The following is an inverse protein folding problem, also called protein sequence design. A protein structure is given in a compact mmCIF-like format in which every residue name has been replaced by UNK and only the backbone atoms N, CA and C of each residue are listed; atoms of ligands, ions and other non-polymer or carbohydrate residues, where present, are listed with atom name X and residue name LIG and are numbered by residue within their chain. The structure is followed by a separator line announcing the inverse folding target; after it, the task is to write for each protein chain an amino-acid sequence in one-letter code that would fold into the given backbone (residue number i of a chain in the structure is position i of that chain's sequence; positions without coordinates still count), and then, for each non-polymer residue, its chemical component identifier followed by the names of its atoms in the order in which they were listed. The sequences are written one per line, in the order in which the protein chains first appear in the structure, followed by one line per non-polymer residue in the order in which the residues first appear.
data_IF_261391519550
#
_entry.id   IF_261391519550
#
_cell.length_a   1.000
_cell.length_b   1.000
_cell.length_c   1.000
_cell.angle_alpha   90.00
_cell.angle_beta   90.00
_cell.angle_gamma   90.00
#
_symmetry.space_group_name_H-M   'P 1'
#
loop_
_entity.id
_entity.type
_entity.pdbx_description
1 polymer ?
#
# COMPACT_ATOMS: atom_id res chain seq x y z
N UNK A 1 -0.76 9.75 12.19
CA UNK A 1 -1.67 9.20 10.58
C UNK A 1 -2.39 8.20 10.36
N UNK A 2 -3.47 8.09 10.32
CA UNK A 2 -3.70 6.80 9.88
C UNK A 2 -3.99 6.32 8.31
N UNK A 3 -4.10 5.69 7.76
CA UNK A 3 -4.09 5.01 6.58
C UNK A 3 -5.46 3.63 6.53
N UNK A 4 -6.56 3.89 6.22
CA UNK A 4 -7.41 2.88 6.11
C UNK A 4 -7.19 2.19 5.31
N UNK A 5 -7.20 0.43 5.46
CA UNK A 5 -6.86 -0.31 4.78
C UNK A 5 -7.91 -0.81 3.50
N UNK A 6 -9.18 0.03 4.07
CA UNK A 6 -10.36 -0.40 2.46
C UNK A 6 -10.17 1.20 1.61
N UNK A 7 -9.45 1.84 1.75
CA UNK A 7 -9.03 2.73 0.64
C UNK A 7 -8.32 2.12 -0.33
N UNK A 8 -8.95 0.86 -1.13
CA UNK A 8 -8.33 0.44 -2.10
C UNK A 8 -7.82 1.29 -3.28
N UNK A 9 -8.50 2.57 -3.35
CA UNK A 9 -7.96 3.31 -4.43
C UNK A 9 -6.87 3.94 -4.08
N UNK A 10 -6.59 4.70 -3.06
CA UNK A 10 -5.03 4.93 -2.19
C UNK A 10 -4.57 3.96 -2.36
N UNK A 11 -4.54 2.74 -1.83
CA UNK A 11 -3.48 1.50 -1.68
C UNK A 11 -2.86 0.72 -2.73
N UNK A 12 -4.01 0.77 -3.97
CA UNK A 12 -3.48 0.39 -5.49
C UNK A 12 -2.52 1.83 -6.16
N UNK A 13 -2.38 2.65 -5.57
CA UNK A 13 -1.68 3.52 -6.20
C UNK A 13 -0.07 3.30 -5.46
N UNK A 14 -0.21 3.03 -4.18
CA UNK A 14 1.09 3.11 -3.21
C UNK A 14 1.78 1.53 -3.42
N UNK A 15 0.80 0.54 -4.77
CA UNK A 15 1.73 -0.70 -5.19
C UNK A 15 2.17 -0.83 -6.73
N UNK A 16 3.11 -1.42 -6.84
CA UNK A 16 3.68 -1.46 -8.43
C UNK A 16 2.76 -2.88 -9.39
N UNK A 17 2.55 -2.55 -10.41
CA UNK A 17 2.24 -3.86 -11.23
C UNK A 17 2.72 -4.75 -11.28
N UNK A 18 3.53 -5.53 -10.49
CA UNK A 18 3.77 -6.54 -9.76
C UNK A 18 3.35 -6.93 -8.11
N UNK A 19 2.57 -6.01 -7.66
CA UNK A 19 2.19 -6.26 -6.47
C UNK A 19 3.13 -5.99 -5.45
N UNK A 20 4.28 -5.26 -5.88
CA UNK A 20 4.95 -4.78 -4.63
C UNK A 20 4.91 -3.57 -4.17
N UNK A 21 5.04 -3.39 -2.87
CA UNK A 21 4.80 -2.12 -2.12
C UNK A 21 5.78 -0.86 -2.66
N UNK A 22 5.57 -0.04 -3.19
CA UNK A 22 6.23 1.13 -3.82
C UNK A 22 6.95 1.92 -2.63
N UNK A 23 8.52 1.66 -3.26
CA UNK A 23 9.86 2.47 -2.00
C UNK A 23 9.39 4.00 -2.02
N UNK A 24 9.39 4.15 -0.76
CA UNK A 24 9.79 5.94 -0.34
C UNK A 24 10.15 6.90 -1.41
N UNK A 25 11.29 6.54 -2.36
CA UNK A 25 11.52 7.83 -3.40
C UNK A 25 10.55 7.81 -4.21
N UNK A 26 10.22 6.81 -4.80
CA UNK A 26 9.21 6.70 -5.79
C UNK A 26 7.78 7.59 -5.44
N UNK A 27 7.28 6.66 -4.59
CA UNK A 27 5.99 7.34 -3.75
C UNK A 27 5.65 8.89 -3.20
N UNK A 28 7.19 9.84 -2.74
CA UNK A 28 7.43 10.96 -2.28
C UNK A 28 6.80 10.73 -0.57
N UNK A 29 6.39 9.83 -0.29
CA UNK A 29 5.95 9.66 0.93
C UNK A 29 7.08 10.27 1.76
N UNK A 30 6.46 10.43 3.22
CA UNK A 30 7.31 10.66 4.52
C UNK A 30 7.35 9.78 5.28
N UNK A 31 8.69 9.41 6.06
CA UNK A 31 8.38 8.00 6.71
C UNK A 31 7.45 7.78 7.49
N UNK A 32 7.18 8.47 8.10
CA UNK A 32 5.52 8.10 9.00
C UNK A 32 4.29 7.61 7.98
N UNK A 33 4.05 8.58 6.88
CA UNK A 33 3.39 8.16 5.69
C UNK A 33 3.57 6.84 5.07
N UNK A 34 4.68 6.56 5.19
CA UNK A 34 4.96 5.30 4.01
C UNK A 34 5.01 3.95 5.57
N UNK A 35 5.21 4.18 6.73
CA UNK A 35 4.87 2.84 7.41
C UNK A 35 3.56 3.15 7.59
N UNK A 36 2.59 4.17 7.76
CA UNK A 36 1.10 3.92 7.60
C UNK A 36 0.37 3.17 6.44
N UNK A 37 0.99 3.50 5.13
CA UNK A 37 0.42 2.70 4.19
C UNK A 37 1.08 1.80 4.04
N UNK A 38 2.12 1.30 4.22
CA UNK A 38 2.77 -0.36 4.22
C UNK A 38 1.93 -1.06 5.37
N UNK A 39 1.41 -0.56 6.49
CA UNK A 39 0.88 -1.70 7.38
C UNK A 39 -0.80 -1.49 7.00
N UNK A 40 -1.45 -0.31 5.95
CA UNK A 40 -2.39 -0.57 5.35
C UNK A 40 -2.79 -1.46 4.44
N UNK A 41 -1.30 -1.69 3.58
CA UNK A 41 -1.18 -2.75 2.20
C UNK A 41 -1.20 -4.07 2.69
N UNK A 42 -0.88 -4.13 3.94
CA UNK A 42 -0.51 -5.53 4.52
C UNK A 42 -1.95 -5.88 5.12
N UNK A 43 -3.00 -4.89 5.73
CA UNK A 43 -3.96 -5.38 6.03
C UNK A 43 -5.25 -6.02 4.85
N UNK A 44 -4.67 -4.93 4.16
CA UNK A 44 -5.73 -5.06 3.04
C UNK A 44 -5.55 -6.23 2.19
N UNK A 45 -4.10 -6.65 1.61
CA UNK A 45 -3.68 -7.78 1.37
C UNK A 45 -4.77 -9.70 2.02
N UNK A 46 -4.50 -9.25 3.43
CA UNK A 46 -4.83 -10.24 4.36
C UNK A 46 -6.60 -10.69 4.20
N UNK A 47 -7.05 -9.17 3.98
CA UNK A 47 -8.75 -9.02 3.76
C UNK A 47 -8.69 -9.53 2.08
N UNK A 48 -7.81 -10.21 1.40
CA UNK A 48 -8.26 -10.15 0.02
C UNK A 48 -8.46 -8.92 -0.91
N UNK A 49 -8.65 -7.89 -0.04
CA UNK A 49 -8.81 -6.21 -1.08
C UNK A 49 -7.80 -6.01 -1.93
N UNK A 50 -6.56 -6.40 -1.58
CA UNK A 50 -5.31 -6.07 -2.36
C UNK A 50 -4.64 -7.38 -2.70
N UNK A 51 -3.86 -7.84 -4.40
CA UNK A 51 -3.38 -9.23 -4.45
C UNK A 51 -1.80 -9.15 -3.46
N UNK A 52 -1.57 -10.02 -3.45
CA UNK A 52 -0.53 -10.50 -2.76
C UNK A 52 1.04 -10.33 -4.41
N UNK A 53 0.30 -10.43 -5.46
CA UNK A 53 1.25 -10.83 -6.53
C UNK A 53 0.54 -9.84 -7.44
N UNK A 54 0.85 -9.20 -8.27
CA UNK A 54 0.89 -8.45 -9.79
C UNK A 54 0.12 -9.28 -11.17
N UNK A 55 -1.19 -9.56 -11.99
CA UNK A 55 -0.78 -10.40 -13.14
C UNK A 55 0.72 -10.16 -14.14
#
# INVERSE_FOLDING_TARGET
MYVDYKDIELLSKMVNRQGRIMGRRKSGCTAASQHAVTAAVKRARFMALLPYVGE
#
